data_IF_190830718381
#
_entry.id   IF_190830718381
#
_cell.length_a   1.000
_cell.length_b   1.000
_cell.length_c   1.000
_cell.angle_alpha   90.00
_cell.angle_beta   90.00
_cell.angle_gamma   90.00
#
_symmetry.space_group_name_H-M   'P 1'
#
loop_
_entity.id
_entity.type
_entity.pdbx_description
1 polymer ?
#
# COMPACT_ATOMS: atom_id res chain seq x y z
N UNK A 1 -14.97 -13.83 3.17
CA UNK A 1 -15.44 -12.97 4.52
C UNK A 1 -14.40 -12.19 4.17
N UNK A 2 -15.40 -10.82 4.57
CA UNK A 2 -14.29 -9.74 4.22
C UNK A 2 -14.45 -9.07 5.50
N UNK A 3 -13.26 -8.23 5.75
CA UNK A 3 -12.46 -7.58 6.89
C UNK A 3 -13.22 -6.46 7.00
N UNK A 4 -13.83 -5.68 6.03
CA UNK A 4 -15.57 -4.79 6.24
C UNK A 4 -16.55 -5.49 6.77
N UNK A 5 -16.72 -6.59 6.47
CA UNK A 5 -17.99 -7.44 7.04
C UNK A 5 -17.70 -7.51 8.63
N UNK A 6 -16.43 -7.89 9.12
CA UNK A 6 -16.67 -7.54 10.36
C UNK A 6 -17.06 -6.18 11.21
N UNK A 7 -17.64 -6.44 12.53
CA UNK A 7 -17.73 -5.15 13.73
C UNK A 7 -16.74 -4.28 13.50
N UNK A 8 -16.99 -2.73 13.72
CA UNK A 8 -15.97 -2.02 13.99
C UNK A 8 -14.64 -2.20 15.02
N UNK A 9 -15.34 -2.57 15.88
CA UNK A 9 -14.28 -2.99 17.37
C UNK A 9 -13.08 -3.68 16.83
N UNK A 10 -13.58 -4.66 16.16
CA UNK A 10 -12.91 -5.70 15.38
C UNK A 10 -12.02 -5.22 14.27
N UNK A 11 -12.33 -4.60 14.22
CA UNK A 11 -11.32 -4.08 12.68
C UNK A 11 -10.51 -3.45 13.21
N UNK A 12 -10.97 -1.95 14.48
CA UNK A 12 -9.82 -1.40 14.82
C UNK A 12 -9.05 -2.39 15.21
N UNK A 13 -9.04 -3.23 16.62
CA UNK A 13 -8.23 -4.27 16.78
C UNK A 13 -7.17 -4.98 16.23
N UNK A 14 -7.96 -5.27 14.80
CA UNK A 14 -6.98 -5.96 14.21
C UNK A 14 -6.03 -5.05 13.69
N UNK A 15 -6.36 -3.90 13.27
CA UNK A 15 -5.55 -2.84 12.74
C UNK A 15 -4.30 -2.25 13.42
N UNK A 16 -4.77 -2.24 14.68
CA UNK A 16 -3.69 -2.61 16.01
C UNK A 16 -2.64 -3.31 15.94
N UNK A 17 -2.81 -4.19 15.57
CA UNK A 17 -2.21 -5.46 15.60
C UNK A 17 -0.91 -5.39 14.03
N UNK A 18 -1.83 -4.37 13.19
CA UNK A 18 -1.35 -4.22 11.61
C UNK A 18 -0.29 -3.42 11.31
N UNK A 19 0.75 -2.85 11.81
CA UNK A 19 1.14 -1.32 12.28
C UNK A 19 1.42 -0.98 10.78
N UNK A 20 1.78 -1.66 9.52
CA UNK A 20 2.10 -1.76 7.88
C UNK A 20 0.59 -0.87 7.57
N UNK A 21 -0.78 -0.74 8.13
CA UNK A 21 -2.05 0.01 7.84
C UNK A 21 -2.35 0.84 8.69
N UNK A 22 -1.42 1.50 9.27
CA UNK A 22 -1.30 2.60 10.06
C UNK A 22 -0.88 3.63 9.63
N UNK A 23 -1.46 5.31 9.54
CA UNK A 23 -0.74 6.51 8.68
C UNK A 23 1.22 6.32 8.79
N UNK A 24 1.54 6.58 7.35
CA UNK A 24 2.89 6.39 7.31
C UNK A 24 3.20 6.54 6.65
N UNK A 25 4.42 7.75 6.50
CA UNK A 25 5.47 8.42 5.10
C UNK A 25 6.36 7.08 5.28
N UNK A 26 6.39 6.25 3.75
CA UNK A 26 7.00 5.62 3.33
C UNK A 26 7.97 6.12 2.08
N UNK A 27 9.38 6.02 1.97
CA UNK A 27 10.00 6.31 1.09
C UNK A 27 10.32 4.83 0.00
N UNK A 28 9.59 4.94 -0.99
CA UNK A 28 9.96 4.25 -1.64
C UNK A 28 11.00 4.26 -3.01
N UNK A 29 12.35 3.09 -3.04
CA UNK A 29 13.27 3.45 -3.73
C UNK A 29 13.23 1.90 -4.65
N UNK A 30 13.99 1.87 -5.85
CA UNK A 30 13.81 0.28 -6.78
C UNK A 30 14.51 -1.25 -5.75
N UNK A 31 15.10 -1.04 -4.94
CA UNK A 31 15.27 -1.90 -3.27
C UNK A 31 14.25 -2.32 -3.03
N UNK A 32 13.74 -1.05 -2.34
CA UNK A 32 12.70 -1.05 -1.06
C UNK A 32 11.45 -2.48 -1.59
N UNK A 33 11.03 -2.71 -0.31
CA UNK A 33 9.89 -3.73 -0.85
C UNK A 33 8.66 -3.16 -1.25
N UNK A 34 7.86 -3.25 -1.93
CA UNK A 34 6.83 -2.00 -2.55
C UNK A 34 5.04 -2.46 -1.45
N UNK A 35 5.78 -3.96 -1.24
CA UNK A 35 3.99 -4.33 -0.63
C UNK A 35 4.16 -4.88 0.44
N UNK A 36 3.33 -4.51 1.40
CA UNK A 36 3.15 -4.60 2.89
C UNK A 36 3.84 -6.51 2.98
N UNK A 37 4.27 -6.52 4.15
CA UNK A 37 3.81 -8.46 4.18
C UNK A 37 2.99 -9.09 4.34
N UNK A 38 1.95 -8.38 5.24
CA UNK A 38 0.38 -8.66 5.30
C UNK A 38 -0.22 -8.67 3.78
N UNK A 39 0.02 -8.15 2.78
CA UNK A 39 -0.80 -7.62 1.78
C UNK A 39 -0.41 -8.99 1.23
N UNK A 40 0.48 -9.35 1.24
CA UNK A 40 1.39 -10.91 0.22
C UNK A 40 0.59 -12.24 0.45
N UNK A 41 0.05 -12.57 2.16
CA UNK A 41 -0.27 -13.72 3.25
C UNK A 41 -1.31 -13.94 2.30
N UNK A 42 -2.21 -13.53 1.65
CA UNK A 42 -3.48 -14.29 0.84
C UNK A 42 -4.43 -13.27 0.07
N UNK A 43 -4.99 -13.61 -0.98
CA UNK A 43 -5.39 -12.98 -2.27
C UNK A 43 -6.63 -11.73 -1.37
N UNK A 44 -7.34 -12.93 -0.61
CA UNK A 44 -8.34 -11.72 0.25
C UNK A 44 -7.81 -10.55 1.14
N UNK A 45 -7.05 -11.30 2.00
CA UNK A 45 -6.35 -10.11 2.60
C UNK A 45 -5.89 -8.54 2.11
N UNK A 46 -4.96 -9.45 0.94
CA UNK A 46 -4.08 -8.29 -0.21
C UNK A 46 -5.55 -7.35 -0.71
N UNK A 47 -6.86 -7.80 -1.27
CA UNK A 47 -8.10 -6.80 -2.01
C UNK A 47 -8.58 -6.06 -1.17
N UNK A 48 -8.55 -6.35 0.73
CA UNK A 48 -9.13 -5.61 1.09
C UNK A 48 -7.93 -4.36 2.66
N UNK A 49 -7.03 -4.89 2.32
CA UNK A 49 -5.70 -4.32 3.01
C UNK A 49 -5.20 -3.01 2.02
N UNK A 50 -4.89 -3.63 0.74
CA UNK A 50 -4.12 -2.51 -0.26
C UNK A 50 -5.02 -1.34 -0.34
N UNK A 51 -6.39 -0.91 -0.46
CA UNK A 51 -6.90 0.25 -0.56
C UNK A 51 -6.85 0.88 0.73
N UNK A 52 -7.12 0.74 2.07
CA UNK A 52 -6.83 1.02 3.45
C UNK A 52 -5.37 1.51 2.94
N UNK A 53 -4.07 0.95 3.26
CA UNK A 53 -2.82 1.21 2.85
C UNK A 53 -2.54 2.29 1.98
N UNK A 54 -3.45 2.46 0.28
CA UNK A 54 -3.23 3.23 -0.28
C UNK A 54 -4.09 4.81 0.24
N UNK A 55 -4.80 4.70 1.43
CA UNK A 55 -5.45 5.99 1.41
C UNK A 55 -4.84 6.19 2.98
N UNK A 56 -4.31 5.58 3.32
CA UNK A 56 -3.48 5.90 4.98
C UNK A 56 -2.00 5.86 4.76
N UNK A 57 -1.29 5.81 3.19
CA UNK A 57 0.07 6.34 3.27
C UNK A 57 0.25 7.33 2.23
N UNK A 58 1.55 8.01 2.64
CA UNK A 58 1.82 8.75 1.91
C UNK A 58 3.33 8.30 1.29
N UNK A 59 3.38 7.99 -0.14
CA UNK A 59 4.19 7.18 -0.56
C UNK A 59 5.58 8.04 -1.39
N UNK A 60 7.13 8.53 -0.98
CA UNK A 60 7.41 9.37 -1.97
C UNK A 60 8.33 8.23 -2.88
N UNK A 61 8.10 8.56 -3.76
CA UNK A 61 9.25 7.98 -4.80
C UNK A 61 10.19 7.96 -5.25
N UNK A 62 11.73 7.03 -4.83
CA UNK A 62 12.49 7.86 -5.66
C UNK A 62 12.30 7.31 -6.99
N UNK A 63 12.44 7.91 -7.90
CA UNK A 63 12.83 8.04 -9.30
C UNK A 63 14.35 8.02 -10.02
N UNK A 64 15.18 8.68 -9.21
CA UNK A 64 16.11 9.35 -10.01
C UNK A 64 17.35 8.01 -9.28
N UNK A 65 17.91 7.91 -10.73
CA UNK A 65 19.01 6.93 -11.07
C UNK A 65 18.49 5.50 -10.80
N UNK A 66 16.99 5.34 -11.19
CA UNK A 66 16.80 4.17 -10.87
C UNK A 66 16.75 3.16 -12.43
N UNK A 67 17.54 2.08 -12.22
CA UNK A 67 17.15 1.09 -13.24
C UNK A 67 16.02 0.61 -14.21
N UNK A 68 16.38 0.61 -15.40
CA UNK A 68 15.18 0.72 -16.15
C UNK A 68 13.63 -0.52 -15.78
N UNK A 69 13.91 -1.41 -14.94
CA UNK A 69 12.92 -2.47 -14.32
C UNK A 69 11.51 -1.63 -13.42
N UNK A 70 12.39 -0.46 -12.75
CA UNK A 70 11.80 0.25 -11.61
C UNK A 70 10.51 0.87 -11.95
N UNK A 71 10.83 1.46 -13.02
CA UNK A 71 9.13 1.86 -13.76
C UNK A 71 8.41 1.28 -14.09
N UNK A 72 8.62 0.05 -14.75
CA UNK A 72 7.46 -1.00 -14.82
C UNK A 72 7.28 -1.77 -14.01
N UNK A 73 7.95 -1.49 -12.61
CA UNK A 73 7.44 -2.44 -11.23
C UNK A 73 7.01 -1.14 -10.45
N UNK A 74 7.11 -0.62 -10.35
CA UNK A 74 6.54 0.62 -9.88
C UNK A 74 4.59 1.15 -10.38
N UNK A 75 4.91 1.36 -11.72
CA UNK A 75 3.72 0.97 -12.27
C UNK A 75 2.82 0.53 -12.80
N UNK A 76 3.11 -1.39 -12.37
CA UNK A 76 1.94 -2.40 -12.24
C UNK A 76 1.80 -2.42 -10.76
N UNK A 77 2.53 -1.82 -9.60
CA UNK A 77 2.51 -1.59 -7.92
C UNK A 77 1.32 -0.81 -7.78
N UNK A 78 1.50 0.62 -8.56
CA UNK A 78 0.22 1.63 -8.33
C UNK A 78 -1.14 1.35 -8.93
N UNK A 79 -0.85 0.61 -10.20
CA UNK A 79 -2.07 -0.22 -10.95
C UNK A 79 -2.84 -0.65 -9.90
N UNK A 80 -2.41 -1.64 -9.38
CA UNK A 80 -2.83 -2.77 -8.36
C UNK A 80 -3.39 -1.71 -7.03
N UNK A 81 -2.80 -0.87 -6.70
CA UNK A 81 -3.30 0.01 -5.11
C UNK A 81 -4.63 0.64 -5.62
N UNK A 82 -5.03 0.77 -6.95
CA UNK A 82 -6.05 1.83 -7.44
C UNK A 82 -7.26 1.34 -8.47
N UNK A 83 -8.53 1.15 -7.93
CA UNK A 83 -8.70 1.94 -8.66
C UNK A 83 -9.80 3.22 -8.36
N UNK A 84 -9.38 4.43 -8.12
CA UNK A 84 -9.81 5.92 -8.11
C UNK A 84 -9.53 6.51 -6.83
N UNK A 85 -7.82 5.83 -5.72
CA UNK A 85 -8.10 6.71 -4.90
C UNK A 85 -6.15 7.34 -4.61
N UNK A 86 -5.84 7.34 -5.84
CA UNK A 86 -4.37 8.48 -5.82
C UNK A 86 -4.97 9.94 -5.17
N UNK A 87 -4.73 10.29 -4.33
CA UNK A 87 -5.88 11.94 -3.88
C UNK A 87 -3.98 12.74 -4.55
N UNK A 88 -3.15 12.74 -4.29
CA UNK A 88 -1.75 13.44 -4.53
C UNK A 88 -0.85 12.63 -4.83
N UNK A 89 -0.35 13.15 -6.61
CA UNK A 89 1.13 12.83 -6.83
C UNK A 89 1.41 14.60 -6.60
N UNK A 90 3.08 14.46 -6.12
CA UNK A 90 3.83 15.65 -6.31
C UNK A 90 5.27 15.41 -6.54
N UNK A 91 5.50 15.63 -7.57
CA UNK A 91 6.90 15.66 -8.18
C UNK A 91 7.64 16.94 -7.13
N UNK A 92 8.88 16.76 -6.65
CA UNK A 92 9.86 17.41 -6.24
C UNK A 92 11.05 17.89 -7.36
#
# INVERSE_FOLDING_TARGET
MSLLSLPAELRLRIYDYLPELQHRHETISSYSKLTPSICQVCRTVRYETTPILAANSDFLIDIDGSPSFWHNRISTWLAALVPGSISHVRSL
#
